data_IF_125028907895
#
_entry.id   IF_125028907895
#
_cell.length_a   1.000
_cell.length_b   1.000
_cell.length_c   1.000
_cell.angle_alpha   90.00
_cell.angle_beta   90.00
_cell.angle_gamma   90.00
#
_symmetry.space_group_name_H-M   'P 1'
#
loop_
_entity.id
_entity.type
_entity.pdbx_description
1 polymer ?
#
# COMPACT_ATOMS: atom_id res chain seq x y z
N UNK A 1 5.51 -52.18 19.68
CA UNK A 1 6.28 -50.64 18.80
C UNK A 1 5.18 -50.87 17.82
N UNK A 2 4.58 -52.22 16.87
CA UNK A 2 3.38 -52.05 15.88
C UNK A 2 2.28 -50.52 15.71
N UNK A 3 2.07 -50.81 17.56
CA UNK A 3 0.93 -50.27 17.88
C UNK A 3 1.18 -48.90 18.21
N UNK A 4 2.52 -48.18 18.85
CA UNK A 4 2.99 -46.99 18.64
C UNK A 4 3.44 -46.60 17.05
N UNK A 5 3.53 -47.19 16.18
CA UNK A 5 3.74 -46.90 15.05
C UNK A 5 2.66 -46.62 14.53
N UNK A 6 1.41 -47.40 14.51
CA UNK A 6 0.13 -46.72 13.72
C UNK A 6 -0.28 -45.55 14.61
N UNK A 7 -0.07 -45.46 15.66
CA UNK A 7 -0.57 -44.17 16.47
C UNK A 7 0.21 -43.42 15.61
N UNK A 8 1.17 -42.93 15.41
CA UNK A 8 2.18 -42.06 15.13
C UNK A 8 2.20 -41.50 14.00
N UNK A 9 1.61 -42.71 12.60
CA UNK A 9 1.00 -42.47 11.53
C UNK A 9 -0.30 -41.62 11.15
N UNK A 10 -0.95 -42.33 12.53
CA UNK A 10 -2.55 -41.49 12.41
C UNK A 10 -2.50 -40.35 12.93
N UNK A 11 -1.18 -40.12 13.73
CA UNK A 11 -1.22 -38.38 14.41
C UNK A 11 -0.75 -37.43 13.54
N UNK A 12 0.66 -38.12 13.11
CA UNK A 12 0.91 -37.32 11.64
C UNK A 12 0.05 -36.76 10.41
N UNK A 13 -1.00 -38.09 10.13
CA UNK A 13 -1.53 -37.93 9.01
C UNK A 13 -2.72 -36.74 9.30
N UNK A 14 -3.54 -36.78 10.80
CA UNK A 14 -4.44 -35.77 10.77
C UNK A 14 -3.49 -34.60 10.99
N UNK A 15 -2.42 -34.59 11.64
CA UNK A 15 -1.58 -33.15 11.74
C UNK A 15 -1.52 -32.12 10.15
N UNK A 16 -1.18 -33.56 9.45
CA UNK A 16 -1.16 -33.00 8.08
C UNK A 16 -2.15 -32.82 7.42
N UNK A 17 -3.55 -33.05 7.30
CA UNK A 17 -4.86 -33.20 7.23
C UNK A 17 -5.32 -31.42 7.77
N UNK A 18 -5.00 -31.02 8.95
CA UNK A 18 -5.02 -29.87 9.87
C UNK A 18 -4.81 -29.11 9.00
N UNK A 19 -3.43 -28.80 8.69
CA UNK A 19 -2.42 -28.21 7.62
C UNK A 19 -2.61 -27.67 6.65
N UNK A 20 -3.20 -28.78 5.91
CA UNK A 20 -3.04 -28.60 4.10
C UNK A 20 -4.78 -27.82 4.24
N UNK A 21 -5.76 -27.95 5.20
CA UNK A 21 -7.00 -27.47 5.50
C UNK A 21 -6.85 -26.05 5.73
N UNK A 22 -6.01 -25.74 6.77
CA UNK A 22 -5.94 -24.43 7.26
C UNK A 22 -5.23 -23.88 6.55
N UNK A 23 -4.25 -24.08 5.61
CA UNK A 23 -3.80 -23.17 4.42
C UNK A 23 -4.24 -23.04 3.01
N UNK A 24 -4.78 -24.42 2.63
CA UNK A 24 -5.72 -24.42 1.31
C UNK A 24 -6.96 -24.30 1.06
N UNK A 25 -7.32 -24.44 2.07
CA UNK A 25 -8.98 -25.11 2.22
C UNK A 25 -9.78 -24.25 3.09
N UNK A 26 -11.14 -24.08 3.33
CA UNK A 26 -11.72 -24.01 4.49
C UNK A 26 -11.43 -23.80 6.09
N UNK A 27 -10.67 -22.79 6.86
CA UNK A 27 -10.37 -23.69 8.07
C UNK A 27 -11.34 -23.75 9.06
N UNK A 28 -11.08 -24.49 9.71
CA UNK A 28 -11.85 -25.52 10.76
C UNK A 28 -12.68 -24.18 11.31
N UNK A 29 -12.18 -22.82 12.19
CA UNK A 29 -12.72 -21.97 12.72
C UNK A 29 -12.88 -20.85 11.63
N UNK A 30 -13.25 -19.61 11.90
CA UNK A 30 -13.61 -18.15 11.29
C UNK A 30 -12.51 -17.70 11.62
N UNK A 31 -11.84 -17.65 12.87
CA UNK A 31 -10.79 -16.92 13.53
C UNK A 31 -9.54 -17.76 12.67
N UNK A 32 -9.43 -18.93 12.46
CA UNK A 32 -8.41 -19.29 11.87
C UNK A 32 -8.36 -18.64 10.32
N UNK A 33 -9.30 -18.60 9.78
CA UNK A 33 -9.57 -17.66 8.29
C UNK A 33 -9.16 -16.58 8.33
N UNK A 34 -9.34 -15.14 9.47
CA UNK A 34 -9.03 -14.35 9.25
C UNK A 34 -7.36 -14.23 9.76
N UNK A 35 -6.91 -14.89 10.50
CA UNK A 35 -5.09 -15.06 10.62
C UNK A 35 -4.53 -15.82 9.51
N UNK A 36 -4.76 -16.55 9.12
CA UNK A 36 -4.95 -16.87 7.72
C UNK A 36 -4.68 -15.96 6.51
N UNK A 37 -5.39 -14.68 6.36
CA UNK A 37 -5.61 -13.78 5.50
C UNK A 37 -4.65 -12.86 6.12
N UNK A 38 -4.59 -12.65 7.26
CA UNK A 38 -3.21 -11.47 8.05
C UNK A 38 -1.67 -12.11 7.60
N UNK A 39 -1.46 -13.52 7.77
CA UNK A 39 -0.67 -13.46 7.58
C UNK A 39 -0.24 -14.08 6.26
N UNK A 40 -0.92 -14.23 5.42
CA UNK A 40 -0.58 -14.15 3.83
C UNK A 40 -0.73 -12.72 3.30
N UNK A 41 -1.30 -11.52 4.00
CA UNK A 41 -0.68 -10.21 3.06
C UNK A 41 0.59 -10.16 3.81
N UNK A 42 0.81 -10.28 5.30
CA UNK A 42 1.97 -9.75 5.41
C UNK A 42 3.09 -10.13 5.09
N UNK A 43 2.92 -12.00 4.61
CA UNK A 43 4.16 -12.73 3.61
C UNK A 43 4.53 -12.11 2.43
N UNK A 44 3.62 -11.18 1.66
CA UNK A 44 3.23 -11.00 0.63
C UNK A 44 4.12 -9.67 0.37
N UNK A 45 4.25 -8.98 1.46
CA UNK A 45 4.59 -7.49 1.62
C UNK A 45 5.95 -7.74 2.31
N UNK A 46 6.95 -7.42 1.79
CA UNK A 46 8.18 -7.69 2.57
C UNK A 46 8.87 -6.30 2.96
N UNK A 47 8.08 -4.98 2.39
CA UNK A 47 8.26 -3.99 3.24
C UNK A 47 7.06 -3.58 4.71
N UNK A 48 6.30 -4.61 4.64
CA UNK A 48 5.61 -4.40 5.64
C UNK A 48 5.88 -5.61 7.11
N UNK A 49 6.27 -6.73 6.35
CA UNK A 49 7.04 -7.31 7.26
C UNK A 49 8.00 -6.64 7.88
N UNK A 50 9.26 -5.75 7.45
CA UNK A 50 10.56 -5.04 7.64
C UNK A 50 10.02 -3.65 8.46
N UNK A 51 8.72 -3.48 8.01
CA UNK A 51 8.03 -2.24 9.36
C UNK A 51 7.36 -3.00 10.66
N UNK A 52 6.93 -4.26 10.28
CA UNK A 52 6.75 -4.81 11.82
C UNK A 52 7.61 -5.41 12.70
N UNK A 53 8.51 -6.06 11.75
CA UNK A 53 9.69 -6.47 12.76
C UNK A 53 9.35 -7.54 13.42
N UNK A 54 8.45 -8.42 13.24
CA UNK A 54 8.06 -9.54 14.17
C UNK A 54 8.64 -10.50 13.71
N UNK A 55 9.35 -11.42 12.27
CA UNK A 55 9.97 -12.36 12.29
C UNK A 55 11.42 -11.83 12.70
N UNK A 56 11.37 -11.05 13.23
CA UNK A 56 13.46 -11.03 13.39
C UNK A 56 13.98 -11.31 14.54
N UNK A 57 12.99 -11.61 15.20
CA UNK A 57 13.43 -12.26 16.90
C UNK A 57 13.39 -13.51 16.76
N UNK A 58 12.67 -13.94 15.59
CA UNK A 58 13.02 -15.69 15.50
C UNK A 58 14.33 -15.75 14.43
N UNK A 59 14.83 -14.52 13.90
CA UNK A 59 16.03 -14.81 13.19
C UNK A 59 15.84 -15.09 11.68
N UNK A 60 14.10 -14.50 11.60
CA UNK A 60 14.15 -14.83 10.23
C UNK A 60 13.55 -13.08 9.51
N UNK A 61 14.36 -13.09 8.44
CA UNK A 61 14.74 -11.73 8.27
C UNK A 61 15.44 -11.48 6.71
N UNK A 62 15.28 -12.21 5.33
CA UNK A 62 15.88 -12.25 4.31
C UNK A 62 14.53 -11.69 3.71
N UNK A 63 13.06 -11.10 3.67
CA UNK A 63 12.64 -10.15 3.74
C UNK A 63 12.80 -8.81 3.43
N UNK A 64 14.03 -8.44 4.37
CA UNK A 64 14.83 -7.25 4.29
C UNK A 64 15.34 -7.01 3.02
N UNK A 65 15.89 -8.26 2.36
CA UNK A 65 16.61 -7.99 0.78
C UNK A 65 15.10 -7.79 -0.38
N UNK A 66 14.44 -7.93 -0.13
CA UNK A 66 13.38 -7.41 -1.15
C UNK A 66 12.25 -6.67 -0.94
N UNK A 67 11.68 -6.02 -2.43
CA UNK A 67 11.05 -5.27 -2.95
C UNK A 67 9.05 -5.97 -2.83
N UNK A 68 8.48 -5.80 -2.93
CA UNK A 68 6.62 -6.36 -3.59
C UNK A 68 7.23 -6.22 -4.78
N UNK A 69 6.61 -6.91 -5.13
CA UNK A 69 5.93 -7.42 -6.98
C UNK A 69 5.08 -6.98 -7.22
N UNK A 70 5.13 -5.84 -7.66
CA UNK A 70 4.34 -4.08 -8.72
C UNK A 70 3.51 -5.05 -10.38
N UNK A 71 3.74 -6.38 -10.65
CA UNK A 71 3.49 -6.66 -12.03
C UNK A 71 1.96 -7.26 -12.10
N UNK A 72 2.16 -6.65 -13.62
CA UNK A 72 0.28 -7.17 -14.09
C UNK A 72 -0.07 -8.57 -13.35
N UNK A 73 0.84 -9.87 -13.66
CA UNK A 73 0.78 -11.16 -13.33
C UNK A 73 0.43 -11.49 -11.57
N UNK A 74 1.35 -10.85 -10.67
CA UNK A 74 0.77 -9.90 -9.38
C UNK A 74 -0.13 -9.90 -8.82
N UNK A 75 -0.93 -9.06 -9.89
CA UNK A 75 -2.44 -8.19 -9.99
C UNK A 75 -3.45 -9.52 -10.26
N UNK A 76 -3.15 -9.82 -11.16
CA UNK A 76 -4.05 -11.13 -11.87
C UNK A 76 -3.87 -12.35 -10.78
N UNK A 77 -3.27 -12.91 -9.86
CA UNK A 77 -2.91 -14.17 -8.78
C UNK A 77 -3.61 -13.49 -8.27
N UNK A 78 -3.73 -12.10 -7.16
CA UNK A 78 -4.03 -11.88 -6.18
C UNK A 78 -5.30 -11.53 -6.50
N UNK A 79 -5.99 -11.20 -7.19
CA UNK A 79 -7.29 -10.99 -7.40
C UNK A 79 -8.34 -12.52 -7.92
N UNK A 80 -7.46 -13.61 -8.04
CA UNK A 80 -8.13 -15.03 -8.65
C UNK A 80 -7.84 -15.14 -6.75
N UNK A 81 -6.82 -15.18 -6.18
CA UNK A 81 -6.95 -15.41 -4.47
C UNK A 81 -7.78 -14.92 -4.15
N UNK A 82 -8.12 -13.36 -3.99
CA UNK A 82 -8.76 -12.58 -3.17
C UNK A 82 -10.14 -13.21 -3.72
N UNK A 83 -11.14 -13.61 -4.92
CA UNK A 83 -12.54 -13.84 -5.34
C UNK A 83 -12.20 -14.93 -4.70
N UNK A 84 -11.13 -16.55 -4.44
CA UNK A 84 -11.37 -17.43 -3.92
C UNK A 84 -11.46 -17.29 -2.24
N UNK A 85 -10.97 -17.13 -1.54
CA UNK A 85 -10.94 -16.28 0.19
C UNK A 85 -12.35 -16.00 0.32
N UNK A 86 -12.78 -14.54 -0.61
CA UNK A 86 -14.49 -14.24 -0.66
C UNK A 86 -15.55 -15.59 -0.73
N UNK A 87 -15.13 -16.61 -1.24
CA UNK A 87 -16.36 -17.68 -1.60
C UNK A 87 -15.92 -18.56 -0.28
N UNK A 88 -14.87 -18.96 0.11
CA UNK A 88 -14.71 -18.85 1.70
C UNK A 88 -14.89 -18.80 2.66
N UNK A 89 -15.40 -17.05 2.53
CA UNK A 89 -15.97 -16.18 3.82
C UNK A 89 -17.58 -16.72 3.63
N UNK A 90 -18.25 -16.45 2.67
CA UNK A 90 -19.26 -16.37 2.43
C UNK A 90 -19.49 -17.84 3.02
N UNK A 91 -18.99 -18.57 2.78
CA UNK A 91 -19.49 -20.34 3.18
C UNK A 91 -18.97 -20.75 4.91
N UNK A 92 -19.15 -19.60 5.67
CA UNK A 92 -19.42 -19.71 7.37
C UNK A 92 -20.62 -19.11 7.41
N UNK A 93 -20.99 -20.44 7.74
CA UNK A 93 -22.65 -20.11 8.45
C UNK A 93 -23.02 -18.96 9.55
N UNK A 94 -23.74 -18.23 9.49
CA UNK A 94 -23.69 -16.88 10.50
C UNK A 94 -24.50 -17.29 11.37
N UNK A 95 -25.25 -18.48 12.07
CA UNK A 95 -25.47 -18.94 13.61
C UNK A 95 -24.77 -19.73 14.12
N UNK A 96 -23.31 -19.81 13.11
CA UNK A 96 -21.80 -20.82 14.30
C UNK A 96 -20.91 -19.81 14.24
N UNK A 97 -21.46 -18.48 14.33
CA UNK A 97 -20.68 -17.39 14.72
C UNK A 97 -21.03 -16.53 15.66
N UNK A 98 -20.23 -16.36 16.81
CA UNK A 98 -20.16 -15.78 17.54
C UNK A 98 -20.75 -14.05 17.49
N UNK A 99 -21.23 -12.85 18.04
CA UNK A 99 -20.85 -11.88 17.92
C UNK A 99 -20.50 -10.68 17.03
N UNK A 100 -19.29 -11.02 17.95
CA UNK A 100 -17.74 -10.66 17.02
C UNK A 100 -17.44 -11.12 15.77
N UNK A 101 -17.80 -12.31 15.86
CA UNK A 101 -17.06 -13.17 14.50
C UNK A 101 -17.96 -12.29 13.34
N UNK A 102 -19.40 -12.57 13.49
CA UNK A 102 -20.60 -12.07 12.87
C UNK A 102 -19.81 -10.28 12.39
N UNK A 103 -19.42 -10.07 12.91
CA UNK A 103 -19.56 -8.44 12.96
C UNK A 103 -18.22 -8.23 11.88
N UNK A 104 -17.21 -8.95 12.36
CA UNK A 104 -16.06 -9.28 11.32
C UNK A 104 -16.39 -9.70 10.11
N UNK A 105 -17.09 -10.62 10.08
CA UNK A 105 -17.41 -11.96 8.85
C UNK A 105 -18.30 -10.20 8.12
N UNK A 106 -19.05 -9.55 8.15
CA UNK A 106 -19.64 -8.49 7.86
C UNK A 106 -18.89 -7.33 7.08
N UNK A 107 -17.96 -7.19 8.03
CA UNK A 107 -16.40 -6.24 7.81
C UNK A 107 -16.05 -7.07 6.63
N UNK A 108 -15.39 -7.63 7.01
CA UNK A 108 -14.47 -8.60 5.77
C UNK A 108 -15.11 -8.56 4.13
N UNK A 109 -16.43 -9.28 4.59
CA UNK A 109 -17.57 -9.30 3.51
C UNK A 109 -18.07 -8.16 2.29
N UNK A 110 -17.48 -6.53 2.96
CA UNK A 110 -18.04 -5.44 2.65
C UNK A 110 -16.18 -5.07 2.03
N UNK A 111 -15.33 -5.33 2.72
CA UNK A 111 -13.96 -5.16 1.88
C UNK A 111 -13.81 -5.72 1.01
N UNK A 112 -14.01 -7.07 0.82
CA UNK A 112 -13.41 -7.93 0.05
C UNK A 112 -14.29 -7.74 -1.25
N UNK A 113 -15.42 -7.46 -1.59
CA UNK A 113 -16.58 -7.40 -2.43
C UNK A 113 -15.88 -5.88 -2.99
N UNK A 114 -15.97 -5.46 -2.24
CA UNK A 114 -15.43 -3.38 -3.41
C UNK A 114 -14.39 -3.79 -3.69
N UNK A 115 -13.52 -4.38 -3.36
CA UNK A 115 -12.43 -4.24 -3.38
C UNK A 115 -12.14 -5.59 -5.25
N UNK A 116 -13.02 -6.64 -4.56
CA UNK A 116 -12.87 -7.56 -6.04
C UNK A 116 -13.88 -6.65 -7.19
N UNK A 117 -14.78 -5.62 -7.05
CA UNK A 117 -15.72 -4.78 -7.67
C UNK A 117 -14.69 -3.38 -8.07
N UNK A 118 -13.68 -2.96 -7.56
CA UNK A 118 -12.88 -2.11 -7.84
C UNK A 118 -11.38 -2.65 -8.70
N UNK A 119 -11.29 -3.98 -8.36
CA UNK A 119 -9.79 -4.75 -9.36
C UNK A 119 -10.74 -4.84 -10.74
N UNK A 120 -11.79 -5.58 -10.74
CA UNK A 120 -12.26 -6.36 -11.50
C UNK A 120 -12.74 -4.91 -12.73
N UNK A 121 -13.70 -4.18 -12.34
CA UNK A 121 -14.07 -2.84 -13.55
C UNK A 121 -13.14 -1.85 -13.47
N UNK A 122 -12.40 -1.38 -12.37
CA UNK A 122 -11.75 -0.19 -12.55
C UNK A 122 -9.87 -0.09 -12.27
N UNK A 123 -9.74 -1.19 -12.90
CA UNK A 123 -8.06 -2.05 -12.27
C UNK A 123 -6.96 -0.69 -12.82
N UNK A 124 -7.27 0.39 -13.37
CA UNK A 124 -6.47 1.58 -13.51
C UNK A 124 -6.90 2.65 -13.49
N UNK A 125 -7.78 2.74 -12.48
CA UNK A 125 -8.45 3.99 -12.45
C UNK A 125 -7.80 4.79 -11.32
N UNK A 126 -6.87 4.15 -10.71
CA UNK A 126 -5.77 4.53 -8.93
C UNK A 126 -4.25 5.08 -10.19
N UNK A 127 -4.17 6.06 -9.98
CA UNK A 127 -2.57 6.45 -10.28
C UNK A 127 -1.45 5.95 -9.15
N UNK A 128 -0.49 5.29 -9.60
CA UNK A 128 0.96 4.65 -9.14
C UNK A 128 1.72 6.05 -8.39
N UNK A 129 1.68 7.03 -9.65
CA UNK A 129 2.51 8.18 -8.95
C UNK A 129 1.52 9.38 -9.46
N UNK A 130 1.90 9.61 -7.20
CA UNK A 130 0.74 10.75 -6.94
C UNK A 130 1.91 11.90 -6.37
N UNK A 131 1.33 13.23 -6.26
CA UNK A 131 2.39 14.06 -5.61
C UNK A 131 2.53 13.94 -4.11
N UNK A 132 1.41 13.47 -3.61
CA UNK A 132 1.35 12.79 -2.09
C UNK A 132 1.92 11.64 -1.24
N UNK A 133 1.70 10.85 -2.10
CA UNK A 133 2.04 9.35 -1.88
C UNK A 133 2.76 8.55 -2.79
N UNK A 134 3.23 9.24 -4.01
CA UNK A 134 3.61 8.10 -5.02
C UNK A 134 4.60 7.21 -4.80
N UNK A 135 4.58 6.59 -5.21
CA UNK A 135 6.01 5.24 -5.57
C UNK A 135 7.25 5.86 -5.32
N UNK A 136 6.80 6.63 -6.31
CA UNK A 136 8.63 7.38 -6.37
C UNK A 136 9.20 7.78 -5.13
N UNK A 137 8.29 8.67 -4.41
CA UNK A 137 8.79 9.51 -3.30
C UNK A 137 8.79 7.97 -2.56
N UNK A 138 7.71 6.99 -1.78
CA UNK A 138 7.84 6.17 -0.94
C UNK A 138 9.02 5.23 -0.74
N UNK A 139 9.27 4.75 -1.65
CA UNK A 139 10.59 4.10 -1.85
C UNK A 139 11.65 4.08 -1.23
N UNK A 140 12.21 6.02 -1.29
CA UNK A 140 13.22 6.90 -1.08
C UNK A 140 12.94 6.57 0.46
N UNK A 141 11.31 6.93 1.10
CA UNK A 141 11.18 7.56 2.47
C UNK A 141 11.50 5.66 3.32
N UNK A 142 10.98 4.70 2.27
CA UNK A 142 11.48 3.62 3.16
C UNK A 142 13.03 3.27 3.27
N UNK A 143 13.00 3.36 2.13
CA UNK A 143 15.00 2.57 2.16
C UNK A 143 15.91 3.61 3.23
N UNK A 144 15.51 5.23 3.24
CA UNK A 144 16.12 5.85 4.57
C UNK A 144 15.61 6.11 5.99
N UNK A 145 14.11 5.77 6.13
CA UNK A 145 13.64 6.01 7.38
C UNK A 145 13.16 4.70 8.19
N UNK A 146 12.75 3.64 7.50
CA UNK A 146 12.71 1.94 7.65
C UNK A 146 13.29 1.03 7.62
N UNK A 147 13.84 0.84 6.56
CA UNK A 147 14.74 -0.11 6.15
C UNK A 147 15.74 -0.13 7.43
N UNK A 148 15.87 -1.27 8.24
CA UNK A 148 16.42 -1.60 9.33
C UNK A 148 18.30 -1.63 8.81
N UNK A 149 19.50 -1.33 9.68
CA UNK A 149 20.82 -1.66 9.56
C UNK A 149 20.97 -2.28 10.97
N UNK A 150 21.32 -3.44 11.64
CA UNK A 150 21.32 -3.73 12.52
C UNK A 150 23.09 -5.14 12.85
N UNK A 151 23.35 -5.00 11.08
CA UNK A 151 24.47 -5.74 11.27
C UNK A 151 25.08 -5.77 9.60
N UNK A 152 25.99 -6.50 9.42
CA UNK A 152 26.77 -6.16 7.96
C UNK A 152 25.50 -6.82 6.82
N UNK A 153 24.83 -8.15 7.41
CA UNK A 153 23.82 -8.66 6.86
C UNK A 153 22.40 -7.65 6.17
N UNK A 154 22.18 -7.07 6.98
CA UNK A 154 21.06 -6.27 6.97
C UNK A 154 21.98 -5.05 5.86
N UNK A 155 22.96 -4.77 5.96
CA UNK A 155 23.86 -3.80 5.00
C UNK A 155 23.69 -4.29 3.69
N UNK A 156 23.84 -5.55 3.48
CA UNK A 156 23.71 -6.39 2.57
C UNK A 156 22.06 -5.71 1.84
N UNK A 157 21.45 -6.50 2.67
CA UNK A 157 19.85 -6.61 2.23
C UNK A 157 19.40 -4.87 1.57
N UNK A 158 20.04 -4.15 2.24
CA UNK A 158 19.62 -2.84 1.78
C UNK A 158 20.05 -2.73 0.35
N UNK A 159 21.52 -3.02 -0.09
CA UNK A 159 22.34 -2.66 -1.42
C UNK A 159 20.93 -3.81 -2.39
N UNK A 160 20.77 -5.15 -1.68
CA UNK A 160 19.96 -6.07 -2.64
C UNK A 160 18.57 -5.24 -3.07
N UNK A 161 17.95 -4.50 -1.93
CA UNK A 161 16.40 -3.46 -2.75
C UNK A 161 17.00 -2.37 -3.40
N UNK A 162 18.15 -1.50 -2.93
CA UNK A 162 18.31 -0.90 -4.16
C UNK A 162 18.52 -1.26 -5.60
N UNK A 163 19.18 -2.54 -5.91
CA UNK A 163 19.24 -3.03 -7.15
C UNK A 163 17.75 -3.72 -7.37
N UNK A 164 16.79 -3.73 -6.60
CA UNK A 164 15.72 -4.14 -7.12
C UNK A 164 14.61 -3.14 -7.72
N UNK A 165 15.10 -1.64 -7.44
CA UNK A 165 14.27 -0.39 -7.61
C UNK A 165 13.67 -0.27 -9.17
N UNK A 166 15.09 -0.70 -10.09
CA UNK A 166 14.48 -0.59 -11.42
C UNK A 166 13.43 -1.57 -11.83
N UNK A 167 13.65 -2.76 -11.26
CA UNK A 167 12.23 -3.91 -11.49
C UNK A 167 10.93 -3.44 -11.11
N UNK A 168 10.97 -2.64 -9.98
CA UNK A 168 9.43 -2.05 -9.40
C UNK A 168 9.37 -1.02 -10.48
N UNK A 169 10.20 0.03 -10.54
CA UNK A 169 9.61 1.16 -11.97
C UNK A 169 9.11 0.42 -13.39
N UNK A 170 10.22 -0.70 -13.33
CA UNK A 170 9.31 -1.38 -14.75
C UNK A 170 8.02 -1.61 -14.92
N UNK A 171 8.10 -2.13 -14.15
CA UNK A 171 6.28 -2.86 -13.46
C UNK A 171 5.21 -2.01 -13.31
N UNK A 172 5.52 -0.83 -12.81
CA UNK A 172 4.82 0.75 -12.89
C UNK A 172 4.59 1.22 -14.10
N UNK A 173 5.52 1.31 -15.18
CA UNK A 173 5.60 1.80 -16.29
C UNK A 173 4.85 0.82 -17.18
N UNK A 174 4.91 -0.17 -17.02
CA UNK A 174 4.06 -1.39 -17.69
C UNK A 174 2.82 -1.40 -17.68
N UNK A 175 2.00 -0.69 -16.10
CA UNK A 175 0.85 -0.37 -15.74
C UNK A 175 0.39 0.60 -15.90
N UNK A 176 1.47 2.11 -16.41
CA UNK A 176 0.89 3.35 -16.76
C UNK A 176 0.79 3.17 -18.17
N UNK A 177 1.75 2.40 -19.18
CA UNK A 177 1.44 2.02 -20.50
C UNK A 177 0.26 1.67 -20.55
N UNK A 178 -0.67 0.78 -19.69
CA UNK A 178 -1.53 0.12 -19.86
C UNK A 178 -2.81 1.25 -19.50
N UNK A 179 -2.60 2.37 -18.50
CA UNK A 179 -3.66 3.66 -18.65
C UNK A 179 -3.37 4.10 -19.75
N UNK A 180 -2.29 4.92 -20.44
CA UNK A 180 -2.05 5.36 -21.96
C UNK A 180 -2.87 4.68 -22.79
N UNK A 181 -3.06 3.59 -23.02
CA UNK A 181 -3.83 3.30 -24.26
C UNK A 181 -5.07 2.87 -24.24
N UNK A 182 -5.84 2.89 -22.49
CA UNK A 182 -7.07 2.95 -21.91
C UNK A 182 -7.16 4.60 -22.02
N UNK A 183 -6.87 5.55 -22.26
CA UNK A 183 -6.87 7.14 -22.03
C UNK A 183 -7.36 7.47 -20.73
N UNK A 184 -6.71 6.59 -19.75
CA UNK A 184 -6.91 6.88 -18.38
C UNK A 184 -5.50 8.34 -17.95
N UNK A 185 -5.83 9.31 -18.10
CA UNK A 185 -4.47 10.20 -17.51
C UNK A 185 -4.78 10.38 -16.39
N UNK A 186 -3.65 11.22 -15.51
CA UNK A 186 -3.52 11.60 -14.00
C UNK A 186 -4.13 13.12 -14.78
N UNK A 187 -5.05 14.07 -13.88
CA UNK A 187 -4.91 15.45 -13.57
C UNK A 187 -3.87 16.26 -14.01
N UNK A 188 -3.51 17.06 -15.03
CA UNK A 188 -2.05 17.80 -15.63
C UNK A 188 -1.63 18.43 -14.56
N UNK A 189 -2.08 18.75 -13.50
CA UNK A 189 -1.23 19.43 -12.21
C UNK A 189 -0.54 18.24 -11.48
N UNK A 190 -0.99 17.13 -11.16
CA UNK A 190 -0.63 15.60 -11.01
C UNK A 190 0.68 15.52 -11.35
N UNK A 191 0.42 15.24 -13.23
CA UNK A 191 1.75 15.01 -13.70
C UNK A 191 2.63 15.91 -13.69
N UNK A 192 2.28 17.48 -13.42
CA UNK A 192 3.85 18.28 -13.11
C UNK A 192 4.07 17.94 -12.03
N UNK A 193 3.38 18.22 -11.47
CA UNK A 193 4.74 17.95 -9.48
C UNK A 193 4.81 16.67 -8.87
N UNK A 194 4.49 15.45 -9.91
CA UNK A 194 5.52 14.52 -10.38
C UNK A 194 6.44 14.53 -11.03
N UNK A 195 6.65 15.37 -12.07
CA UNK A 195 7.78 15.69 -12.61
C UNK A 195 8.38 16.63 -11.79
N UNK A 196 8.54 17.51 -11.42
CA UNK A 196 9.42 18.33 -10.49
C UNK A 196 10.06 17.37 -9.73
N UNK A 197 8.94 16.70 -8.61
CA UNK A 197 9.88 15.66 -7.93
C UNK A 197 10.68 14.68 -8.31
N UNK A 198 10.74 13.91 -9.63
CA UNK A 198 11.48 13.16 -10.07
C UNK A 198 12.58 13.83 -10.62
N UNK A 199 12.83 15.20 -10.99
CA UNK A 199 13.76 16.24 -11.19
C UNK A 199 14.32 16.40 -9.86
N UNK A 200 14.15 16.55 -8.95
CA UNK A 200 14.76 16.91 -7.43
C UNK A 200 15.06 15.87 -7.02
N UNK A 201 15.01 14.67 -7.16
CA UNK A 201 15.27 13.58 -7.02
C UNK A 201 16.57 13.33 -7.83
N UNK A 202 16.75 13.30 -9.60
CA UNK A 202 17.65 13.26 -10.03
C UNK A 202 19.17 13.98 -10.30
N UNK A 203 18.49 15.34 -9.88
CA UNK A 203 19.62 16.20 -9.89
C UNK A 203 20.23 16.32 -8.41
N UNK A 204 19.93 15.85 -7.10
CA UNK A 204 20.66 15.41 -6.28
C UNK A 204 22.04 15.09 -6.65
N UNK A 205 23.03 15.95 -6.60
CA UNK A 205 24.66 15.30 -6.35
C UNK A 205 25.15 13.85 -5.76
N UNK A 206 25.63 12.85 -6.58
CA UNK A 206 25.46 11.35 -5.98
C UNK A 206 26.32 11.68 -4.75
N UNK A 207 26.68 12.51 -4.03
CA UNK A 207 27.27 12.13 -2.80
C UNK A 207 26.77 12.75 -1.93
N UNK A 208 25.77 13.60 -2.05
CA UNK A 208 24.34 14.30 -1.10
C UNK A 208 22.99 13.47 -1.20
N UNK A 209 23.12 12.33 -2.26
CA UNK A 209 22.06 11.53 -2.10
C UNK A 209 21.69 11.11 -0.82
N UNK A 210 20.61 11.01 0.01
CA UNK A 210 20.09 10.21 0.95
C UNK A 210 20.08 9.18 1.22
N UNK A 211 20.00 8.04 0.00
CA UNK A 211 20.10 6.52 -0.29
C UNK A 211 21.60 5.94 0.09
N UNK A 212 22.45 7.61 0.15
CA UNK A 212 24.00 7.05 0.47
C UNK A 212 24.19 7.65 1.57
N UNK A 213 23.62 9.13 2.25
CA UNK A 213 24.17 9.66 3.10
C UNK A 213 23.43 8.99 4.75
N UNK A 214 22.73 8.40 4.47
CA UNK A 214 21.58 7.72 5.49
C UNK A 214 21.92 6.69 6.01
N UNK A 215 22.70 5.82 4.29
CA UNK A 215 22.77 4.63 4.53
C UNK A 215 24.27 4.68 5.28
N UNK A 216 25.57 5.31 4.91
CA UNK A 216 26.94 5.76 6.06
C UNK A 216 26.37 6.16 7.47
N UNK A 217 25.51 7.05 7.33
CA UNK A 217 25.21 6.90 9.12
C UNK A 217 24.62 5.87 10.18
N UNK A 218 23.68 4.83 9.09
CA UNK A 218 23.67 3.68 9.93
C UNK A 218 24.67 3.32 9.62
N UNK A 219 25.51 2.84 9.07
CA UNK A 219 26.57 1.57 9.01
C UNK A 219 27.65 2.11 9.91
N UNK A 220 27.45 3.05 10.30
CA UNK A 220 28.59 4.23 11.54
C UNK A 220 27.96 4.10 12.83
N UNK A 221 26.28 3.80 12.86
CA UNK A 221 26.22 3.27 13.94
C UNK A 221 26.01 2.23 14.51
N UNK A 222 26.46 1.20 13.65
CA UNK A 222 26.15 -0.07 14.61
C UNK A 222 27.81 -0.53 14.64
N UNK A 223 28.86 0.28 14.15
CA UNK A 223 30.50 0.51 14.40
C UNK A 223 31.00 -0.48 13.56
N UNK A 224 30.69 -0.27 12.64
CA UNK A 224 31.35 -0.64 11.36
C UNK A 224 32.73 -0.03 11.33
N UNK A 225 33.83 -0.88 10.18
CA UNK A 225 35.09 -0.21 9.66
C UNK A 225 34.81 0.85 8.91
N UNK A 226 36.14 1.82 9.29
CA UNK A 226 35.89 3.04 8.07
C UNK A 226 36.04 2.41 6.56
N UNK A 227 37.08 1.47 6.23
CA UNK A 227 37.09 0.64 5.19
C UNK A 227 36.06 -0.32 4.87
N UNK A 228 35.00 -0.86 5.42
CA UNK A 228 34.09 -1.47 4.90
C UNK A 228 32.52 -0.25 4.80
N UNK A 229 32.84 0.46 5.54
CA UNK A 229 31.87 2.00 5.08
C UNK A 229 31.82 2.48 3.66
N UNK A 230 32.70 2.51 3.54
CA UNK A 230 33.46 3.27 2.57
C UNK A 230 33.35 2.20 1.02
N UNK A 231 33.67 0.73 0.87
CA UNK A 231 33.25 -0.45 0.36
C UNK A 231 31.83 -0.15 0.10
N UNK A 232 31.08 -0.27 0.83
CA UNK A 232 29.75 -0.45 0.91
C UNK A 232 28.93 0.81 0.45
N UNK A 233 29.19 2.00 0.97
CA UNK A 233 28.97 3.38 0.34
C UNK A 233 29.15 3.64 -1.15
N UNK A 234 30.85 3.19 -1.53
CA UNK A 234 31.32 2.72 -3.22
C UNK A 234 29.93 1.90 -3.84
N UNK A 235 29.52 0.63 -3.18
CA UNK A 235 28.66 -0.32 -4.05
C UNK A 235 27.17 0.35 -3.91
N UNK A 236 26.90 1.01 -2.81
CA UNK A 236 25.61 1.68 -3.35
C UNK A 236 25.71 2.87 -4.66
N UNK A 237 26.38 3.79 -4.25
CA UNK A 237 26.92 5.15 -5.18
C UNK A 237 26.59 4.83 -6.96
N UNK A 238 27.51 3.54 -6.96
CA UNK A 238 27.12 2.65 -7.93
C UNK A 238 25.99 2.09 -8.41
N UNK A 239 25.49 1.55 -8.05
CA UNK A 239 23.91 1.20 -8.11
C UNK A 239 23.10 2.24 -7.91
N UNK A 240 23.04 2.90 -7.19
CA UNK A 240 22.16 4.63 -7.54
C UNK A 240 22.41 4.75 -8.60
N UNK A 241 23.98 5.30 -9.07
CA UNK A 241 24.06 5.69 -10.42
C UNK A 241 23.92 5.36 -11.27
N UNK A 242 24.10 3.80 -11.84
CA UNK A 242 24.05 3.27 -12.94
C UNK A 242 22.61 2.27 -12.98
N UNK A 243 21.87 2.17 -11.96
CA UNK A 243 20.17 1.68 -12.03
C UNK A 243 19.45 2.69 -11.25
N UNK A 244 19.51 3.17 -9.95
CA UNK A 244 18.53 3.80 -9.84
C UNK A 244 17.45 5.13 -10.16
N UNK A 245 19.09 5.93 -10.20
CA UNK A 245 18.65 7.28 -11.54
C UNK A 245 18.20 7.23 -12.92
N UNK A 246 19.08 6.06 -13.53
CA UNK A 246 18.52 5.90 -14.85
C UNK A 246 16.96 5.04 -14.65
N UNK A 247 16.12 4.47 -13.83
CA UNK A 247 15.13 3.90 -14.09
C UNK A 247 14.18 5.51 -13.60
N UNK A 248 14.68 6.40 -12.25
CA UNK A 248 14.12 7.15 -12.50
C UNK A 248 13.58 8.07 -14.20
N UNK A 249 14.82 8.35 -14.47
CA UNK A 249 14.76 9.12 -15.99
C UNK A 249 13.99 8.63 -16.73
N UNK A 250 13.39 7.17 -16.66
CA UNK A 250 12.69 6.25 -17.54
C UNK A 250 11.23 6.32 -16.95
N UNK A 251 10.62 7.05 -15.39
CA UNK A 251 9.48 7.45 -15.27
C UNK A 251 8.83 8.86 -15.92
N UNK A 252 10.39 9.81 -15.60
CA UNK A 252 10.06 10.86 -15.60
C UNK A 252 9.66 11.45 -18.00
N UNK A 253 10.42 10.21 -18.36
CA UNK A 253 9.97 10.43 -19.55
C UNK A 253 8.96 10.28 -20.15
N UNK A 254 8.01 8.95 -19.53
CA UNK A 254 6.92 8.41 -19.55
C UNK A 254 5.51 9.64 -18.89
N UNK A 255 6.19 10.57 -18.24
CA UNK A 255 5.45 11.50 -17.51
C UNK A 255 5.60 12.61 -18.72
N UNK A 256 6.29 12.52 -19.12
CA UNK A 256 6.75 13.81 -20.63
C UNK A 256 5.39 13.24 -21.66
N UNK A 257 5.50 12.61 -21.74
CA UNK A 257 4.78 11.80 -22.91
C UNK A 257 3.59 11.66 -22.88
N UNK A 258 2.75 11.84 -21.81
CA UNK A 258 1.45 12.11 -21.23
C UNK A 258 0.96 13.26 -20.64
N UNK A 259 2.12 14.15 -20.44
CA UNK A 259 1.69 15.32 -19.86
C UNK A 259 0.63 16.18 -21.02
N UNK A 260 0.86 15.78 -21.80
CA UNK A 260 -0.04 16.86 -23.39
C UNK A 260 -0.81 16.48 -22.90
N UNK A 261 -1.24 14.64 -22.97
CA UNK A 261 -2.49 13.84 -22.84
C UNK A 261 -3.23 14.35 -21.79
N UNK A 262 -2.65 14.70 -20.67
CA UNK A 262 -3.39 15.39 -19.32
C UNK A 262 -4.65 16.50 -19.60
N UNK A 263 -5.80 16.48 -18.89
CA UNK A 263 -6.14 17.46 -19.22
C UNK A 263 -6.14 18.49 -17.73
N UNK A 264 -7.09 19.90 -17.81
CA UNK A 264 -7.60 20.51 -16.05
C UNK A 264 -8.78 20.02 -15.71
N UNK A 265 -9.32 19.26 -16.46
CA UNK A 265 -10.75 18.55 -15.20
C UNK A 265 -10.23 17.56 -14.62
N UNK A 266 -10.08 18.02 -12.71
CA UNK A 266 -9.56 17.34 -12.05
C UNK A 266 -10.47 16.14 -11.06
N UNK A 267 -11.94 16.46 -11.80
CA UNK A 267 -12.90 15.48 -11.44
C UNK A 267 -12.82 13.85 -11.94
N UNK A 268 -12.97 12.88 -10.85
CA UNK A 268 -12.89 11.47 -11.38
C UNK A 268 -14.07 10.85 -12.59
N UNK A 269 -15.05 12.08 -12.59
CA UNK A 269 -15.85 12.23 -14.14
C UNK A 269 -15.90 12.45 -15.30
N UNK A 270 -14.11 12.40 -15.68
CA UNK A 270 -13.21 12.40 -16.62
C UNK A 270 -12.71 11.51 -16.72
N UNK A 271 -12.88 10.11 -16.57
CA UNK A 271 -12.19 9.14 -16.55
C UNK A 271 -13.85 7.96 -17.05
N UNK A 272 -13.01 7.16 -17.93
CA UNK A 272 -13.96 6.34 -18.51
C UNK A 272 -14.68 5.36 -17.49
N UNK A 273 -16.35 5.54 -17.41
CA UNK A 273 -17.24 5.38 -16.60
C UNK A 273 -16.76 5.86 -15.24
N UNK A 274 -16.68 7.49 -15.01
CA UNK A 274 -16.12 7.80 -14.14
C UNK A 274 -16.88 8.20 -13.08
N UNK A 275 -18.36 7.91 -13.05
CA UNK A 275 -19.55 8.07 -12.42
C UNK A 275 -19.73 6.81 -11.49
N UNK A 276 -19.87 5.66 -12.34
CA UNK A 276 -20.04 4.60 -11.66
C UNK A 276 -18.91 4.48 -10.28
N UNK A 277 -17.68 5.01 -11.15
CA UNK A 277 -16.25 4.82 -10.11
C UNK A 277 -16.06 5.38 -9.08
N UNK A 278 -17.19 6.49 -9.28
CA UNK A 278 -16.90 7.43 -7.69
C UNK A 278 -18.64 6.96 -6.97
N UNK A 279 -18.97 6.38 -7.48
CA UNK A 279 -20.18 5.97 -6.66
C UNK A 279 -19.50 4.55 -5.88
N UNK A 280 -18.50 3.99 -6.09
CA UNK A 280 -17.86 2.72 -5.92
C UNK A 280 -17.22 3.42 -4.85
N UNK A 281 -16.34 4.39 -5.37
CA UNK A 281 -15.32 5.53 -4.16
C UNK A 281 -16.31 5.79 -3.08
N UNK A 282 -17.70 6.41 -3.33
CA UNK A 282 -17.99 6.91 -2.09
C UNK A 282 -18.29 5.43 -1.26
N UNK A 283 -19.15 4.61 -1.58
CA UNK A 283 -19.56 2.97 -1.18
C UNK A 283 -18.64 2.75 0.15
N UNK A 284 -17.23 2.61 -0.23
CA UNK A 284 -15.95 2.18 0.04
C UNK A 284 -15.62 3.04 1.40
N UNK A 285 -15.74 4.99 1.16
CA UNK A 285 -15.02 5.89 2.03
C UNK A 285 -15.89 5.70 2.71
N UNK A 286 -17.57 6.01 2.44
CA UNK A 286 -19.03 6.50 3.82
C UNK A 286 -19.41 4.79 4.44
N UNK A 287 -18.59 3.78 3.73
CA UNK A 287 -19.46 2.31 4.28
C UNK A 287 -21.02 2.02 4.20
N UNK A 288 -21.37 2.77 2.98
CA UNK A 288 -23.36 2.88 2.79
C UNK A 288 -23.10 3.10 1.41
N UNK A 289 -24.74 3.25 1.02
CA UNK A 289 -24.70 3.22 -0.17
C UNK A 289 -26.07 4.22 -0.67
N UNK A 290 -25.20 5.76 0.03
CA UNK A 290 -25.80 6.83 -0.48
C UNK A 290 -24.89 7.46 -1.71
N UNK A 291 -26.32 8.40 -2.06
CA UNK A 291 -25.44 9.13 -3.44
C UNK A 291 -24.77 10.21 -2.83
N UNK A 292 -23.92 10.69 -3.84
CA UNK A 292 -23.19 12.00 -4.02
C UNK A 292 -24.02 12.95 -3.45
N UNK A 293 -25.45 13.22 -3.62
CA UNK A 293 -25.93 14.55 -3.06
C UNK A 293 -27.02 13.80 -1.90
N UNK A 294 -26.93 13.07 -1.49
CA UNK A 294 -27.20 12.13 -0.25
C UNK A 294 -26.08 13.31 0.81
N UNK A 295 -24.91 12.59 0.28
CA UNK A 295 -23.61 12.97 1.37
C UNK A 295 -23.84 14.38 1.58
N UNK A 296 -23.87 15.20 0.20
CA UNK A 296 -23.67 16.66 0.17
C UNK A 296 -24.51 17.42 0.89
N UNK A 297 -25.43 16.99 0.85
CA UNK A 297 -27.21 17.10 1.90
C UNK A 297 -26.66 17.01 3.43
N UNK A 298 -26.18 15.52 3.75
CA UNK A 298 -25.69 15.35 4.65
C UNK A 298 -24.71 16.14 5.54
N UNK A 299 -23.85 16.53 4.36
CA UNK A 299 -23.01 17.43 5.06
C UNK A 299 -23.66 19.39 5.31
N UNK A 300 -24.04 19.79 4.56
CA UNK A 300 -24.90 21.12 4.68
C UNK A 300 -25.50 20.81 5.89
N UNK A 301 -26.64 20.00 6.19
CA UNK A 301 -27.64 20.23 7.15
C UNK A 301 -26.24 19.92 8.58
N UNK A 302 -25.12 18.91 8.66
CA UNK A 302 -24.17 18.87 9.49
C UNK A 302 -23.25 20.38 10.02
N UNK A 303 -23.11 21.24 8.61
CA UNK A 303 -22.68 22.23 8.96
C UNK A 303 -23.27 23.02 9.71
N UNK A 304 -24.52 23.20 9.24
CA UNK A 304 -25.36 24.01 9.96
C UNK A 304 -26.21 23.91 11.65
N UNK A 305 -25.80 22.59 12.13
CA UNK A 305 -26.04 22.27 12.80
C UNK A 305 -25.12 22.20 13.92
N UNK A 306 -23.23 22.15 13.51
CA UNK A 306 -22.79 22.69 14.13
C UNK A 306 -22.29 24.08 14.34
N UNK A 307 -22.60 24.89 13.19
CA UNK A 307 -22.55 26.49 13.71
C UNK A 307 -23.25 26.80 14.17
N UNK A 308 -24.45 25.94 14.63
CA UNK A 308 -25.63 26.86 15.52
C UNK A 308 -24.80 26.64 17.06
N UNK A 309 -24.57 25.56 16.95
CA UNK A 309 -24.40 25.19 18.34
C UNK A 309 -22.90 26.10 18.57
N UNK A 310 -21.89 26.12 18.18
CA UNK A 310 -21.00 27.19 18.01
C UNK A 310 -21.87 28.49 18.18
N UNK A 311 -22.43 28.94 17.59
CA UNK A 311 -23.19 29.97 17.83
C UNK A 311 -23.94 30.57 19.54
N UNK A 312 -24.41 29.45 19.90
CA UNK A 312 -25.07 29.22 20.80
C UNK A 312 -24.15 29.50 22.42
N UNK A 313 -22.57 28.22 22.37
CA UNK A 313 -21.65 28.85 22.81
C UNK A 313 -20.90 29.89 22.94
N UNK A 314 -20.89 30.86 22.14
CA UNK A 314 -20.15 32.06 21.80
C UNK A 314 -20.92 33.23 22.37
N UNK A 315 -22.09 33.18 22.26
CA UNK A 315 -23.33 33.92 23.37
C UNK A 315 -23.39 33.44 24.81
N UNK A 316 -23.30 32.27 25.18
CA UNK A 316 -23.35 31.48 26.12
C UNK A 316 -21.96 32.88 27.06
N UNK A 317 -20.40 31.95 26.50
CA UNK A 317 -19.59 32.79 26.79
C UNK A 317 -19.48 34.57 26.54
N UNK A 318 -20.11 34.97 26.15
CA UNK A 318 -20.44 36.94 26.66
C UNK A 318 -19.91 37.14 24.82
N UNK A 319 -19.77 36.88 24.27
CA UNK A 319 -19.81 37.20 22.65
C UNK A 319 -20.92 38.08 22.16
N UNK A 320 -20.94 39.45 21.36
CA UNK A 320 -21.98 40.06 21.44
C UNK A 320 -22.49 39.74 20.05
N UNK A 321 -21.05 39.52 19.21
CA UNK A 321 -21.51 39.36 17.71
C UNK A 321 -21.02 37.87 17.12
N UNK A 322 -22.07 36.93 16.71
CA UNK A 322 -21.82 35.32 16.62
C UNK A 322 -22.33 35.71 15.59
N UNK A 323 -22.33 36.44 14.45
CA UNK A 323 -23.43 36.02 13.27
C UNK A 323 -22.07 35.32 12.35
N UNK A 324 -20.93 35.62 12.26
CA UNK A 324 -19.56 35.10 11.25
C UNK A 324 -18.59 34.72 12.36
N UNK A 325 -19.22 33.36 12.46
CA UNK A 325 -18.37 32.44 13.84
C UNK A 325 -16.53 31.79 12.98
N UNK A 326 -16.90 32.47 12.32
CA UNK A 326 -14.99 32.29 11.67
C UNK A 326 -14.40 33.70 11.65
N UNK A 327 -14.82 34.92 12.16
CA UNK A 327 -14.33 35.66 12.66
C UNK A 327 -14.03 36.24 14.31
N UNK A 328 -14.33 35.16 14.88
CA UNK A 328 -14.84 35.24 16.77
C UNK A 328 -13.30 34.09 16.73
N UNK A 329 -13.64 33.32 16.41
CA UNK A 329 -12.20 31.93 16.48
C UNK A 329 -11.10 32.65 15.85
#
# INVERSE_FOLDING_TARGET
>A
KRSIILITIIFVTLAATYALKLLFFKPFSFNHFLTRQLVYDALESPEYLTYIGILEKYGYRSYNGKLSDYSLEKDIKDLKKLKKEYKILISYENEELSAEELTSKKISLFQMRNEIDQRTKYPYHSYPLIQMNGLHTRILEFMTDIHPIKDEKDAKYYLSRLEMIPLVFSQILEKMEKRKNLKIFPPIFMVERVIGQIEDIIDIPISKNPLITIYEDKLSSIGMSTDLINSYKNKASRIIKEKVLPSYQLLLLHLHEIKPLSNTNHGVWSLPDGDNYYSLRLRIMTTSDYSAEQIHNIGLNEVKRVTNEIRNILKAEGYENVNNVGEVL
#
